data_IF_468738465808
#
_entry.id   IF_468738465808
#
_cell.length_a   1.000
_cell.length_b   1.000
_cell.length_c   1.000
_cell.angle_alpha   90.00
_cell.angle_beta   90.00
_cell.angle_gamma   90.00
#
_symmetry.space_group_name_H-M   'P 1'
#
loop_
_entity.id
_entity.type
_entity.pdbx_description
1 polymer ?
#
# COMPACT_ATOMS: atom_id res chain seq x y z
N UNK A 1 -4.26 -62.97 14.53
CA UNK A 1 -3.24 -61.90 13.54
C UNK A 1 -3.16 -60.69 14.04
N UNK A 2 -1.95 -60.82 14.21
CA UNK A 2 -1.01 -59.34 14.98
C UNK A 2 -0.96 -57.97 13.97
N UNK A 3 -1.46 -56.91 14.26
CA UNK A 3 -2.02 -55.77 13.74
C UNK A 3 -0.53 -55.58 14.18
N UNK A 4 0.44 -54.86 12.89
CA UNK A 4 1.66 -53.90 13.72
C UNK A 4 1.43 -52.32 13.87
N UNK A 5 1.63 -52.18 14.74
CA UNK A 5 1.59 -50.58 15.28
C UNK A 5 2.36 -49.89 14.00
N UNK A 6 1.56 -48.36 13.75
CA UNK A 6 1.97 -47.22 12.51
C UNK A 6 3.31 -46.74 12.73
N UNK A 7 4.19 -47.54 14.38
CA UNK A 7 6.15 -47.07 14.16
C UNK A 7 6.52 -48.68 13.00
N UNK A 8 6.39 -50.05 13.26
CA UNK A 8 6.66 -50.73 12.89
C UNK A 8 6.91 -50.31 10.89
N UNK A 9 5.49 -50.32 10.93
CA UNK A 9 5.35 -50.02 9.18
C UNK A 9 6.16 -48.98 8.72
N UNK A 10 6.39 -47.71 9.52
CA UNK A 10 7.73 -46.87 9.04
C UNK A 10 9.06 -47.14 8.72
N UNK A 11 9.55 -48.14 9.53
CA UNK A 11 10.80 -48.74 9.54
C UNK A 11 11.13 -49.53 8.52
N UNK A 12 10.04 -50.51 7.74
CA UNK A 12 9.96 -51.38 7.08
C UNK A 12 10.07 -50.57 5.39
N UNK A 13 10.23 -49.20 5.52
CA UNK A 13 10.20 -48.62 3.80
C UNK A 13 11.82 -48.74 3.26
N UNK A 14 11.84 -49.00 2.10
CA UNK A 14 12.96 -48.37 1.16
C UNK A 14 13.75 -47.34 1.92
N UNK A 15 14.67 -47.38 1.99
CA UNK A 15 15.83 -45.77 2.30
C UNK A 15 15.66 -44.71 1.95
N UNK A 16 15.20 -44.92 0.48
CA UNK A 16 14.82 -43.74 -0.47
C UNK A 16 13.35 -43.23 0.00
N UNK A 17 12.61 -43.76 0.64
CA UNK A 17 11.36 -42.91 0.96
C UNK A 17 11.74 -42.33 2.32
N UNK A 18 12.90 -42.19 2.80
CA UNK A 18 13.42 -41.60 4.30
C UNK A 18 14.17 -40.36 3.82
N UNK A 19 15.25 -40.24 2.33
CA UNK A 19 15.51 -39.82 1.96
C UNK A 19 14.59 -38.21 1.76
N UNK A 20 13.40 -39.03 0.66
CA UNK A 20 12.46 -38.06 0.11
C UNK A 20 11.70 -37.18 1.33
N UNK A 21 11.04 -37.89 2.58
CA UNK A 21 10.69 -37.30 3.74
C UNK A 21 11.69 -36.12 4.46
N UNK A 22 13.00 -36.25 4.16
CA UNK A 22 13.76 -35.66 4.91
C UNK A 22 13.83 -34.69 4.03
N UNK A 23 14.11 -34.28 2.61
CA UNK A 23 14.27 -33.48 1.42
C UNK A 23 12.56 -32.27 1.39
N UNK A 24 11.48 -33.06 1.84
CA UNK A 24 10.50 -32.24 2.16
C UNK A 24 10.36 -31.76 3.45
N UNK A 25 11.01 -32.05 4.31
CA UNK A 25 10.38 -31.64 5.55
C UNK A 25 11.53 -30.21 5.52
N UNK A 26 13.13 -30.62 4.58
CA UNK A 26 13.82 -29.62 4.39
C UNK A 26 13.35 -28.38 3.80
N UNK A 27 12.55 -29.11 2.80
CA UNK A 27 11.36 -28.10 1.82
C UNK A 27 10.80 -27.25 2.68
N UNK A 28 9.84 -27.98 3.11
CA UNK A 28 9.00 -27.12 4.25
C UNK A 28 9.76 -26.50 5.06
N UNK A 29 10.89 -26.54 5.81
CA UNK A 29 11.46 -25.43 6.28
C UNK A 29 12.11 -24.58 5.63
N UNK A 30 12.61 -24.37 4.49
CA UNK A 30 12.96 -23.37 3.78
C UNK A 30 11.94 -22.56 3.34
N UNK A 31 10.65 -22.98 3.01
CA UNK A 31 9.79 -22.26 2.03
C UNK A 31 8.69 -21.71 2.40
N UNK A 32 8.46 -22.55 3.94
CA UNK A 32 7.09 -22.26 4.42
C UNK A 32 7.51 -21.52 6.23
N UNK A 33 8.65 -22.03 6.52
CA UNK A 33 9.08 -21.63 8.22
C UNK A 33 10.29 -20.74 7.76
N UNK A 34 11.24 -20.54 7.38
CA UNK A 34 12.26 -19.18 7.17
C UNK A 34 11.49 -18.04 6.68
N UNK A 35 10.46 -17.93 5.81
CA UNK A 35 10.30 -16.99 5.29
C UNK A 35 9.48 -16.32 6.23
N UNK A 36 8.74 -17.08 6.92
CA UNK A 36 7.63 -16.87 7.91
C UNK A 36 8.31 -16.30 9.18
N UNK A 37 9.43 -17.05 10.04
CA UNK A 37 10.32 -16.46 10.72
C UNK A 37 10.79 -14.98 10.54
N UNK A 38 11.18 -14.57 9.06
CA UNK A 38 11.23 -13.47 8.73
C UNK A 38 10.45 -12.21 8.71
N UNK A 39 9.48 -12.77 8.18
CA UNK A 39 7.82 -12.08 8.14
C UNK A 39 7.71 -11.52 9.73
N UNK A 40 7.64 -12.55 10.44
CA UNK A 40 7.50 -12.38 12.34
C UNK A 40 8.50 -11.52 12.96
N UNK A 41 9.65 -10.98 12.04
CA UNK A 41 10.83 -10.56 12.57
C UNK A 41 10.36 -9.46 11.99
N UNK A 42 10.13 -9.09 11.25
CA UNK A 42 9.46 -7.64 10.57
C UNK A 42 7.99 -7.16 11.23
N UNK A 43 7.52 -8.06 11.81
CA UNK A 43 6.18 -7.85 12.33
C UNK A 43 6.23 -7.22 14.00
N UNK A 44 7.60 -7.58 14.35
CA UNK A 44 8.23 -7.20 15.62
C UNK A 44 8.88 -5.98 15.86
N UNK A 45 9.04 -5.13 14.74
CA UNK A 45 9.59 -3.77 14.80
C UNK A 45 8.33 -3.00 15.20
N UNK A 46 8.45 -2.33 16.29
CA UNK A 46 6.96 -1.74 16.97
C UNK A 46 7.78 -0.33 16.66
N UNK A 47 9.22 0.15 16.35
CA UNK A 47 9.24 1.74 16.09
C UNK A 47 8.87 2.03 14.42
N UNK A 48 7.63 3.25 14.69
CA UNK A 48 7.30 3.74 13.92
C UNK A 48 8.01 4.59 13.37
N UNK A 49 7.90 5.07 11.86
CA UNK A 49 8.79 5.67 11.22
C UNK A 49 10.46 5.75 11.35
N UNK A 50 10.39 4.82 10.87
CA UNK A 50 11.92 3.95 10.02
C UNK A 50 12.53 5.15 10.04
N UNK A 51 14.03 5.52 10.41
CA UNK A 51 15.38 6.38 10.04
C UNK A 51 16.31 5.92 9.22
N UNK A 52 16.96 6.42 8.08
CA UNK A 52 17.94 5.73 7.91
C UNK A 52 19.02 5.57 8.62
N UNK A 53 19.87 5.00 9.31
CA UNK A 53 20.68 4.64 10.23
C UNK A 53 21.76 5.39 10.01
N UNK A 54 22.21 6.02 8.88
CA UNK A 54 23.26 6.63 8.08
C UNK A 54 22.92 8.61 7.98
N UNK A 55 21.79 8.34 8.77
CA UNK A 55 21.73 10.11 8.67
C UNK A 55 20.81 10.66 7.57
N UNK A 56 19.74 11.45 7.58
CA UNK A 56 19.56 12.55 6.51
C UNK A 56 20.15 13.50 6.03
N UNK A 57 20.39 13.65 4.85
CA UNK A 57 20.61 14.89 3.85
C UNK A 57 19.55 15.64 3.34
N UNK A 58 18.46 15.20 3.77
CA UNK A 58 17.40 16.26 3.00
C UNK A 58 17.42 17.45 3.47
N UNK A 59 16.94 18.12 2.18
CA UNK A 59 16.29 19.59 2.47
C UNK A 59 14.70 19.58 3.12
N UNK A 60 14.05 20.87 3.57
CA UNK A 60 13.26 21.07 4.08
C UNK A 60 12.35 20.42 2.99
N UNK A 61 12.54 20.88 1.76
CA UNK A 61 11.43 20.95 0.14
C UNK A 61 11.40 19.46 0.05
N UNK A 62 13.08 18.62 0.20
CA UNK A 62 12.51 17.22 -0.29
C UNK A 62 12.10 16.38 0.54
N UNK A 63 11.75 16.65 2.50
CA UNK A 63 11.27 16.32 3.06
C UNK A 63 9.80 16.17 2.85
N UNK A 64 9.56 17.36 2.55
CA UNK A 64 7.78 17.98 2.43
C UNK A 64 7.49 16.94 1.56
N UNK A 65 7.95 17.04 0.16
CA UNK A 65 7.68 16.10 -1.06
C UNK A 65 7.56 14.35 -0.51
N UNK A 66 8.78 14.09 0.15
CA UNK A 66 8.80 12.56 0.41
C UNK A 66 7.45 12.10 1.43
N UNK A 67 7.51 13.20 2.16
CA UNK A 67 5.80 13.05 3.19
C UNK A 67 4.87 12.70 2.40
N UNK A 68 4.25 13.02 1.52
CA UNK A 68 3.54 12.38 0.40
C UNK A 68 3.39 11.28 0.29
N UNK A 69 4.24 9.83 0.39
CA UNK A 69 4.23 8.92 0.67
C UNK A 69 4.22 8.53 1.80
N UNK A 70 4.36 9.31 3.19
CA UNK A 70 4.22 8.83 4.13
C UNK A 70 3.75 7.17 4.56
N UNK A 71 2.32 7.42 4.26
CA UNK A 71 1.40 6.65 4.73
C UNK A 71 1.60 4.88 4.21
N UNK A 72 2.13 4.94 2.62
CA UNK A 72 2.81 4.11 2.27
C UNK A 72 4.34 3.36 2.87
N UNK A 73 4.56 4.34 2.84
CA UNK A 73 6.62 4.07 3.44
C UNK A 73 6.54 3.74 4.74
N UNK A 74 5.16 3.87 5.64
CA UNK A 74 4.86 3.25 7.66
C UNK A 74 4.65 2.21 7.22
N UNK A 75 3.26 1.83 6.49
CA UNK A 75 3.15 0.97 6.14
C UNK A 75 4.02 -0.67 5.41
N UNK A 76 4.73 -0.23 4.52
CA UNK A 76 5.98 -1.27 4.15
C UNK A 76 7.34 -1.72 4.76
N UNK A 77 7.57 -0.64 5.94
CA UNK A 77 8.37 -0.24 6.73
C UNK A 77 9.79 0.33 6.28
N UNK A 78 9.20 1.39 5.24
CA UNK A 78 10.49 2.09 4.65
C UNK A 78 11.02 2.94 5.21
N UNK A 79 11.97 3.56 4.93
CA UNK A 79 12.64 5.10 5.77
C UNK A 79 11.76 6.02 5.21
N UNK A 80 11.33 7.45 6.26
CA UNK A 80 10.45 8.33 5.99
C UNK A 80 11.89 9.50 5.84
N UNK A 81 12.99 9.25 6.17
CA UNK A 81 13.62 10.29 6.17
C UNK A 81 14.77 10.51 5.03
N UNK A 82 14.97 9.77 3.76
CA UNK A 82 15.75 9.42 3.05
C UNK A 82 14.96 8.50 1.48
N UNK A 83 15.57 8.90 0.20
CA UNK A 83 15.05 8.72 -1.16
C UNK A 83 14.87 6.71 -0.65
N UNK A 84 15.83 6.09 -0.38
CA UNK A 84 15.55 4.76 -0.67
C UNK A 84 14.76 4.45 0.98
N UNK A 85 14.76 2.72 0.41
CA UNK A 85 13.97 2.45 1.20
C UNK A 85 13.93 1.41 2.40
N UNK A 86 15.25 1.39 2.75
CA UNK A 86 16.08 0.23 3.78
C UNK A 86 15.72 -0.57 3.17
N UNK A 87 15.25 -1.45 2.24
CA UNK A 87 14.94 -2.45 1.53
C UNK A 87 15.59 -3.24 0.60
N UNK A 88 15.89 -4.70 0.73
CA UNK A 88 16.28 -5.60 -0.31
C UNK A 88 16.01 -5.48 -1.67
N UNK A 89 16.79 -4.81 -2.87
CA UNK A 89 16.64 -4.82 -4.12
C UNK A 89 15.59 -5.65 -4.87
N UNK A 90 16.23 -6.39 -4.55
CA UNK A 90 15.96 -8.39 -5.05
C UNK A 90 14.16 -8.32 -4.80
N UNK A 91 14.40 -7.93 -3.32
CA UNK A 91 13.04 -8.17 -2.69
C UNK A 91 11.77 -7.18 -3.16
N UNK A 92 11.75 -6.08 -3.69
CA UNK A 92 11.36 -4.86 -3.92
C UNK A 92 10.75 -5.17 -5.80
N UNK A 93 12.05 -5.91 -6.89
CA UNK A 93 11.35 -6.25 -7.56
C UNK A 93 10.39 -7.59 -7.87
N UNK A 94 10.39 -8.57 -6.74
CA UNK A 94 9.68 -9.62 -6.69
C UNK A 94 8.55 -8.51 -6.30
N UNK A 95 7.99 -7.28 -5.46
CA UNK A 95 6.75 -7.04 -4.90
C UNK A 95 6.74 -6.24 -6.01
N UNK A 96 7.34 -5.42 -6.88
CA UNK A 96 7.01 -5.01 -7.77
C UNK A 96 6.37 -5.54 -9.27
N UNK A 97 6.82 -6.84 -8.94
CA UNK A 97 6.09 -7.48 -10.22
C UNK A 97 5.00 -8.40 -10.09
N UNK A 98 4.85 -8.45 -8.74
CA UNK A 98 3.64 -9.42 -8.11
C UNK A 98 2.44 -8.18 -7.82
N UNK A 99 2.55 -6.86 -7.94
CA UNK A 99 2.08 -6.35 -6.80
C UNK A 99 0.99 -5.08 -7.83
N UNK A 100 2.08 -5.00 -8.81
CA UNK A 100 2.44 -3.45 -9.90
C UNK A 100 2.79 -3.80 -11.20
N UNK A 101 2.85 -4.72 -11.61
CA UNK A 101 3.62 -5.82 -12.85
C UNK A 101 4.33 -5.15 -13.59
N UNK A 102 5.45 -4.26 -12.58
CA UNK A 102 6.28 -3.73 -12.95
C UNK A 102 7.64 -4.60 -12.77
N UNK A 103 7.96 -5.10 -13.63
CA UNK A 103 9.23 -5.87 -14.43
C UNK A 103 11.02 -5.31 -15.23
N UNK A 104 10.27 -3.47 -15.34
CA UNK A 104 10.66 -3.03 -16.10
C UNK A 104 11.17 -1.73 -16.11
N UNK A 105 12.24 -1.05 -16.55
CA UNK A 105 12.22 0.74 -16.74
C UNK A 105 10.99 0.69 -17.27
N UNK A 106 10.79 0.35 -18.22
CA UNK A 106 9.40 1.14 -19.33
C UNK A 106 8.20 0.82 -18.85
N UNK A 107 8.20 -0.91 -18.22
CA UNK A 107 6.85 -0.49 -17.58
C UNK A 107 6.54 -0.40 -16.21
N UNK A 108 7.43 0.20 -15.46
CA UNK A 108 7.63 1.22 -14.09
C UNK A 108 7.19 2.59 -14.68
N UNK A 109 8.12 3.13 -15.66
CA UNK A 109 7.60 4.61 -16.58
C UNK A 109 5.85 4.52 -16.77
N UNK A 110 5.72 3.46 -17.33
CA UNK A 110 3.83 3.34 -18.00
C UNK A 110 3.07 3.38 -16.40
N UNK A 111 3.30 2.88 -15.56
CA UNK A 111 2.67 2.56 -13.91
C UNK A 111 2.81 3.96 -13.28
N UNK A 112 3.96 4.79 -13.76
CA UNK A 112 4.10 6.01 -12.57
C UNK A 112 3.55 6.94 -13.45
N UNK A 113 3.55 6.56 -14.68
CA UNK A 113 2.67 7.92 -15.61
C UNK A 113 1.29 8.11 -15.53
N UNK A 114 0.52 6.35 -15.03
CA UNK A 114 -0.58 6.66 -15.09
C UNK A 114 -0.83 7.32 -14.01
N UNK A 115 -0.31 6.85 -12.49
CA UNK A 115 -1.03 7.42 -11.23
C UNK A 115 -0.36 8.88 -11.24
N UNK A 116 0.45 9.12 -12.16
CA UNK A 116 0.33 10.58 -12.41
C UNK A 116 -0.97 11.44 -12.51
N UNK A 117 -1.25 10.80 -13.75
CA UNK A 117 -1.99 11.86 -14.83
C UNK A 117 -3.36 11.40 -14.18
N UNK A 118 -3.86 9.88 -14.23
CA UNK A 118 -5.14 9.21 -14.15
C UNK A 118 -5.52 8.84 -12.90
N UNK A 119 -4.92 7.79 -12.45
CA UNK A 119 -4.95 6.70 -11.26
C UNK A 119 -5.94 6.15 -11.17
N UNK A 120 -6.45 5.73 -10.21
CA UNK A 120 -7.94 5.12 -9.61
C UNK A 120 -8.59 6.39 -9.80
N UNK A 121 -8.45 7.76 -9.29
CA UNK A 121 -9.53 9.00 -8.94
C UNK A 121 -10.17 9.07 -10.52
N UNK A 122 -9.69 8.97 -11.73
CA UNK A 122 -10.39 8.72 -12.75
C UNK A 122 -11.53 8.10 -12.92
N UNK A 123 -11.77 7.17 -11.96
CA UNK A 123 -13.17 6.11 -11.68
C UNK A 123 -13.76 6.47 -10.34
N UNK A 124 -12.95 6.68 -9.54
CA UNK A 124 -13.19 7.02 -7.84
C UNK A 124 -13.93 8.04 -7.51
N UNK A 125 -13.76 9.49 -8.08
CA UNK A 125 -14.25 10.45 -7.99
C UNK A 125 -15.58 10.59 -8.48
N UNK A 126 -15.98 9.88 -9.71
CA UNK A 126 -17.32 10.03 -10.24
C UNK A 126 -18.13 8.88 -9.27
N UNK A 127 -17.64 7.79 -8.87
CA UNK A 127 -18.10 6.45 -8.44
C UNK A 127 -18.41 6.97 -6.88
N UNK A 128 -17.75 7.78 -6.57
CA UNK A 128 -18.12 9.14 -5.11
C UNK A 128 -19.56 9.46 -4.95
N UNK A 129 -19.53 10.23 -6.31
CA UNK A 129 -20.66 10.90 -6.96
C UNK A 129 -21.78 10.25 -6.70
N UNK A 130 -21.66 9.25 -7.26
CA UNK A 130 -22.91 7.95 -7.78
C UNK A 130 -23.23 7.63 -6.08
N UNK A 131 -22.33 7.22 -5.43
CA UNK A 131 -22.80 7.02 -3.93
C UNK A 131 -23.42 7.86 -3.24
N UNK A 132 -23.21 9.35 -3.14
CA UNK A 132 -23.46 9.94 -2.93
C UNK A 132 -24.66 10.41 -2.53
N UNK A 133 -24.79 10.53 -4.62
CA UNK A 133 -26.05 10.96 -5.25
C UNK A 133 -27.26 10.21 -5.78
N UNK A 134 -26.71 8.95 -6.25
CA UNK A 134 -27.60 8.14 -6.18
C UNK A 134 -28.47 7.07 -5.26
N UNK A 135 -29.96 7.34 -5.42
CA UNK A 135 -30.28 5.94 -4.66
C UNK A 135 -29.74 4.38 -4.51
N UNK A 136 -29.70 4.17 -3.67
CA UNK A 136 -28.72 2.46 -3.32
C UNK A 136 -29.59 1.52 -4.20
N UNK A 137 -30.81 1.77 -4.91
CA UNK A 137 -31.57 0.73 -5.78
C UNK A 137 -31.19 1.13 -7.58
N UNK A 138 -30.67 1.99 -7.44
CA UNK A 138 -30.25 2.31 -8.60
C UNK A 138 -28.89 2.93 -9.81
N UNK A 139 -27.96 2.41 -7.85
CA UNK A 139 -26.53 2.37 -8.37
C UNK A 139 -26.10 1.54 -8.99
N UNK A 140 -26.55 0.65 -9.33
CA UNK A 140 -26.12 -0.70 -10.08
C UNK A 140 -25.90 -0.61 -11.79
N UNK A 141 -27.36 0.50 -11.78
CA UNK A 141 -27.66 0.55 -13.01
C UNK A 141 -26.85 1.61 -13.74
N UNK A 142 -26.67 2.44 -12.54
CA UNK A 142 -25.56 4.04 -13.17
C UNK A 142 -24.45 3.43 -13.13
N UNK A 143 -23.96 2.52 -12.80
CA UNK A 143 -22.51 1.95 -12.72
C UNK A 143 -22.65 1.59 -13.85
N UNK A 144 -23.24 0.59 -14.11
CA UNK A 144 -22.94 -0.69 -15.71
C UNK A 144 -23.56 0.10 -16.48
N UNK A 145 -24.05 1.90 -16.72
CA UNK A 145 -24.38 2.61 -18.18
C UNK A 145 -23.13 3.59 -18.10
N UNK A 146 -22.45 3.96 -16.52
CA UNK A 146 -21.49 5.37 -16.50
C UNK A 146 -20.18 4.82 -16.98
N UNK A 147 -20.23 3.76 -16.54
CA UNK A 147 -18.51 3.11 -15.93
C UNK A 147 -18.39 1.71 -17.33
N UNK A 148 -18.86 1.23 -18.02
CA UNK A 148 -19.01 0.29 -18.76
C UNK A 148 -17.18 -0.34 -19.26
N UNK A 149 -16.81 0.43 -19.09
CA UNK A 149 -15.18 0.12 -19.61
C UNK A 149 -14.59 -0.24 -18.39
N UNK A 150 -15.22 0.17 -16.96
CA UNK A 150 -14.05 -0.55 -16.13
C UNK A 150 -15.02 -1.76 -14.98
N UNK A 151 -14.21 -2.43 -15.22
CA UNK A 151 -15.27 -4.13 -14.48
C UNK A 151 -14.70 -4.12 -13.46
N UNK A 152 -14.26 -3.27 -12.49
CA UNK A 152 -13.56 -3.37 -11.15
C UNK A 152 -15.26 -2.34 -11.14
N UNK A 153 -16.12 -1.35 -11.24
CA UNK A 153 -16.45 -0.47 -10.70
C UNK A 153 -17.08 -0.48 -9.97
N UNK A 154 -17.80 -1.84 -9.81
CA UNK A 154 -18.76 -1.85 -9.23
C UNK A 154 -18.60 -2.42 -7.59
N UNK A 155 -17.60 -3.11 -7.96
CA UNK A 155 -16.55 -3.79 -6.53
C UNK A 155 -16.39 -2.36 -5.65
N UNK A 156 -15.42 -1.62 -6.46
CA UNK A 156 -15.28 -0.44 -5.96
C UNK A 156 -16.44 0.50 -5.03
N UNK A 157 -17.21 0.48 -5.68
CA UNK A 157 -18.68 0.88 -5.13
C UNK A 157 -18.95 0.30 -3.62
N UNK A 158 -19.05 -0.96 -4.24
CA UNK A 158 -19.52 -1.77 -3.03
C UNK A 158 -18.29 -2.12 -1.76
N UNK A 159 -16.72 -1.97 -2.04
CA UNK A 159 -16.13 -1.69 -1.14
C UNK A 159 -16.01 -0.41 -0.06
N UNK A 160 -16.36 0.79 -0.91
CA UNK A 160 -16.69 2.08 -0.25
C UNK A 160 -17.93 1.63 0.62
N UNK A 161 -19.10 1.19 -0.08
CA UNK A 161 -20.26 0.83 0.83
C UNK A 161 -20.25 0.04 2.57
N UNK A 162 -19.07 -1.30 2.40
CA UNK A 162 -19.11 -1.70 3.43
C UNK A 162 -17.90 -0.89 4.49
N UNK A 163 -16.66 -0.29 3.89
CA UNK A 163 -15.78 0.30 4.63
C UNK A 163 -16.61 1.72 5.49
N UNK A 164 -17.61 2.12 4.99
CA UNK A 164 -18.54 3.26 5.77
C UNK A 164 -18.08 3.17 6.82
N UNK A 165 -18.10 2.26 7.60
CA UNK A 165 -18.55 2.62 9.16
C UNK A 165 -16.99 2.08 9.72
N UNK A 166 -16.16 1.60 9.46
CA UNK A 166 -14.72 1.43 9.55
C UNK A 166 -14.18 2.97 9.26
N UNK A 167 -14.75 3.43 8.00
CA UNK A 167 -13.83 4.96 8.20
C UNK A 167 -14.43 6.06 9.08
N UNK A 168 -15.65 5.72 9.61
CA UNK A 168 -16.86 6.66 10.46
C UNK A 168 -16.50 6.37 12.04
N UNK A 169 -15.97 4.94 12.44
CA UNK A 169 -15.65 4.84 13.40
C UNK A 169 -14.07 5.35 14.05
N UNK A 170 -13.22 5.46 12.93
CA UNK A 170 -11.94 5.37 12.56
C UNK A 170 -11.75 6.99 12.73
N UNK A 171 -12.87 7.71 12.42
CA UNK A 171 -12.61 9.53 12.40
C UNK A 171 -11.63 10.34 11.24
N UNK A 172 -12.13 9.03 10.29
CA UNK A 172 -11.73 9.34 8.72
C UNK A 172 -12.78 10.35 8.34
N UNK A 173 -13.90 10.31 8.35
CA UNK A 173 -14.94 11.22 7.81
C UNK A 173 -16.47 11.22 9.09
N UNK A 174 -16.96 12.04 9.44
CA UNK A 174 -18.25 11.99 10.49
C UNK A 174 -19.82 11.44 10.04
N UNK A 175 -19.38 10.79 8.24
CA UNK A 175 -20.59 10.38 7.75
C UNK A 175 -21.18 10.19 6.13
N UNK A 176 -21.54 9.76 5.70
CA UNK A 176 -21.42 10.01 4.07
C UNK A 176 -21.08 11.15 3.18
N UNK A 177 -21.68 12.51 4.12
CA UNK A 177 -21.25 13.30 3.01
C UNK A 177 -19.59 13.78 3.48
N UNK A 178 -18.30 13.37 4.26
CA UNK A 178 -17.34 13.34 4.60
C UNK A 178 -17.12 12.74 3.08
N UNK A 179 -17.01 11.47 2.59
CA UNK A 179 -16.71 11.22 1.78
C UNK A 179 -16.81 12.44 -0.23
N UNK A 180 -17.45 13.03 0.25
CA UNK A 180 -17.44 14.40 -0.81
C UNK A 180 -15.72 15.14 -1.19
N UNK A 181 -15.34 15.23 -2.42
CA UNK A 181 -13.60 15.62 -2.48
C UNK A 181 -13.34 14.09 -3.35
N UNK A 182 -12.25 14.18 -3.71
CA UNK A 182 -11.33 13.80 -4.54
C UNK A 182 -11.00 12.21 -3.54
N UNK A 183 -10.67 11.20 -4.26
CA UNK A 183 -9.53 10.05 -3.81
C UNK A 183 -8.13 10.80 -4.11
N UNK A 184 -7.72 12.07 -4.87
CA UNK A 184 -6.47 12.21 -5.61
C UNK A 184 -5.38 11.65 -4.46
N UNK A 185 -5.06 12.09 -3.50
CA UNK A 185 -4.31 11.39 -2.15
C UNK A 185 -3.88 10.07 -2.53
N UNK A 186 -4.72 9.21 -2.57
CA UNK A 186 -4.18 7.50 -2.77
C UNK A 186 -3.68 7.26 -3.81
N UNK A 187 -3.83 8.32 -5.32
CA UNK A 187 -2.71 8.11 -6.35
C UNK A 187 -0.90 8.98 -5.92
N UNK A 188 -1.43 10.03 -5.41
CA UNK A 188 -0.24 10.88 -5.11
C UNK A 188 0.79 10.27 -3.91
N UNK A 189 -0.02 9.36 -2.86
CA UNK A 189 0.72 8.58 -1.95
C UNK A 189 1.57 7.36 -2.55
N UNK A 190 0.88 6.93 -3.53
CA UNK A 190 1.52 5.45 -4.23
C UNK A 190 2.18 6.10 -5.16
N UNK A 191 1.98 6.76 -6.06
CA UNK A 191 3.21 7.35 -7.11
C UNK A 191 4.72 7.87 -6.25
N UNK A 192 4.37 8.70 -4.95
CA UNK A 192 5.71 8.64 -4.47
C UNK A 192 6.29 7.13 -4.12
N UNK A 193 5.72 6.23 -3.20
CA UNK A 193 6.01 5.15 -2.81
C UNK A 193 6.89 4.29 -3.71
N UNK A 194 6.04 3.65 -4.64
CA UNK A 194 6.31 3.61 -6.40
C UNK A 194 7.56 4.04 -6.47
N UNK A 195 7.91 5.26 -7.07
CA UNK A 195 8.83 5.96 -7.64
C UNK A 195 9.81 5.63 -6.57
N UNK A 196 9.87 5.41 -5.62
CA UNK A 196 11.40 4.87 -4.32
C UNK A 196 11.44 3.48 -4.50
N UNK A 197 10.06 3.23 -4.59
CA UNK A 197 10.52 1.16 -4.63
C UNK A 197 11.17 1.11 -6.16
N UNK A 198 10.97 1.86 -7.00
CA UNK A 198 11.78 1.61 -8.35
C UNK A 198 13.02 2.22 -8.65
N UNK A 199 13.51 3.04 -8.05
CA UNK A 199 14.30 3.44 -7.77
C UNK A 199 15.72 2.46 -7.19
N UNK A 200 14.98 2.36 -5.74
CA UNK A 200 15.97 1.00 -5.11
C UNK A 200 15.61 -0.13 -6.33
N UNK A 201 14.88 -0.71 -6.93
CA UNK A 201 15.18 -1.82 -7.83
C UNK A 201 15.65 -1.78 -8.81
N UNK A 202 16.25 -0.44 -8.73
CA UNK A 202 17.72 0.08 -10.16
C UNK A 202 16.40 0.48 -11.80
N UNK A 203 15.29 0.95 -11.24
CA UNK A 203 14.26 1.02 -12.49
C UNK A 203 14.43 2.32 -12.71
N UNK A 204 14.49 3.39 -11.69
CA UNK A 204 14.60 4.38 -11.97
C UNK A 204 15.77 5.02 -11.55
N UNK A 205 16.63 6.29 -11.70
CA UNK A 205 16.89 6.86 -11.79
C UNK A 205 17.38 7.74 -10.60
N UNK A 206 18.09 8.32 -9.66
CA UNK A 206 17.39 9.23 -8.38
C UNK A 206 16.94 10.34 -8.61
N UNK A 207 17.62 11.52 -9.76
CA UNK A 207 16.82 12.36 -10.39
C UNK A 207 15.40 12.09 -11.01
N UNK A 208 15.03 11.32 -11.33
CA UNK A 208 13.83 10.79 -11.82
C UNK A 208 12.75 10.51 -10.67
N UNK A 209 13.24 9.94 -9.68
CA UNK A 209 12.14 9.16 -8.91
C UNK A 209 12.38 10.89 -8.12
N UNK A 210 12.81 11.58 -8.05
CA UNK A 210 13.04 12.71 -7.02
C UNK A 210 11.43 13.63 -8.22
N UNK A 211 11.75 13.72 -9.37
CA UNK A 211 10.90 14.47 -9.97
C UNK A 211 9.63 13.85 -10.27
N UNK A 212 9.09 12.80 -9.80
CA UNK A 212 8.01 12.45 -9.59
C UNK A 212 7.60 12.48 -8.45
N UNK A 213 8.23 12.58 -7.05
CA UNK A 213 7.80 12.62 -5.74
C UNK A 213 7.83 14.06 -5.23
N UNK A 214 8.60 15.04 -5.95
CA UNK A 214 8.36 16.51 -5.89
C UNK A 214 6.83 17.00 -7.29
N UNK A 215 6.58 16.64 -8.04
CA UNK A 215 5.66 16.65 -8.78
C UNK A 215 4.06 15.96 -7.92
N UNK A 216 4.22 15.05 -7.29
CA UNK A 216 2.96 14.16 -6.34
C UNK A 216 2.94 14.94 -5.49
N UNK A 217 4.40 16.08 -4.42
CA UNK A 217 3.78 17.06 -3.60
C UNK A 217 3.39 18.27 -4.21
N UNK A 218 4.05 18.73 -5.16
CA UNK A 218 3.29 19.89 -6.04
C UNK A 218 1.80 20.02 -6.18
N UNK A 219 1.18 18.96 -6.42
CA UNK A 219 -0.15 18.38 -6.97
C UNK A 219 -0.77 18.39 -5.52
N UNK A 220 -0.30 17.70 -4.63
CA UNK A 220 -1.36 17.39 -3.69
C UNK A 220 -1.21 19.22 -2.38
N UNK A 221 -0.03 19.79 -2.58
CA UNK A 221 -0.16 21.33 -2.32
C UNK A 221 -1.26 22.23 -3.05
N UNK A 222 -1.55 22.03 -4.14
CA UNK A 222 -2.59 22.76 -5.10
C UNK A 222 -3.66 22.38 -3.84
N UNK A 223 -4.05 20.68 -4.09
CA UNK A 223 -5.33 19.86 -4.16
C UNK A 223 -5.50 20.06 -2.67
N UNK A 224 -4.94 19.80 -1.76
CA UNK A 224 -5.29 19.92 -0.06
C UNK A 224 -4.44 21.36 0.72
N UNK A 225 -5.42 21.21 1.68
CA UNK A 225 -5.01 22.60 2.22
C UNK A 225 -4.10 22.25 3.36
N UNK A 226 -4.23 21.01 4.24
CA UNK A 226 -2.89 20.66 5.16
C UNK A 226 -3.13 18.60 4.91
N UNK A 227 -2.36 18.06 5.68
CA UNK A 227 -1.95 16.80 5.73
C UNK A 227 -3.25 15.79 6.36
N UNK A 228 -4.24 16.62 6.83
CA UNK A 228 -5.29 16.10 7.72
C UNK A 228 -6.57 15.68 5.98
N UNK A 229 -6.52 16.47 5.61
CA UNK A 229 -7.34 16.31 4.27
C UNK A 229 -6.88 15.50 3.08
N UNK A 230 -5.80 15.70 3.16
CA UNK A 230 -4.69 14.62 2.24
C UNK A 230 -4.93 13.27 3.08
N UNK A 231 -4.77 13.19 4.19
CA UNK A 231 -4.50 11.73 4.79
C UNK A 231 -6.24 11.05 4.29
N UNK A 232 -7.35 12.09 4.72
CA UNK A 232 -8.81 11.66 4.16
C UNK A 232 -8.93 11.29 2.98
N UNK A 233 -8.47 12.35 2.14
CA UNK A 233 -8.42 11.33 0.77
C UNK A 233 -7.52 10.32 0.31
N UNK A 234 -6.35 10.20 1.08
CA UNK A 234 -6.12 8.92 0.47
C UNK A 234 -6.73 7.74 1.22
N UNK A 235 -6.90 7.48 2.40
CA UNK A 235 -8.02 6.48 3.31
C UNK A 235 -9.58 5.98 2.10
N UNK A 236 -9.95 7.29 1.96
CA UNK A 236 -11.36 7.22 1.43
C UNK A 236 -11.24 6.26 -0.43
N UNK A 237 -9.95 6.89 -0.59
CA UNK A 237 -9.03 5.74 -1.98
C UNK A 237 -8.83 4.33 -1.25
N UNK A 238 -8.04 3.82 -0.49
CA UNK A 238 -7.55 2.98 0.06
C UNK A 238 -9.04 2.07 0.00
N UNK A 239 -10.00 2.47 1.05
CA UNK A 239 -11.64 1.97 0.99
C UNK A 239 -12.04 1.28 -0.08
N UNK A 240 -12.20 2.45 -0.93
CA UNK A 240 -12.50 1.80 -2.43
C UNK A 240 -11.72 0.76 -2.97
N UNK A 241 -10.55 0.68 -3.17
CA UNK A 241 -9.64 -0.17 -3.51
C UNK A 241 -9.80 -1.40 -3.13
N UNK A 242 -9.96 -1.56 -1.70
CA UNK A 242 -9.79 -2.49 -0.68
C UNK A 242 -10.72 -3.32 -0.06
N UNK A 243 -12.02 -2.21 0.14
CA UNK A 243 -13.19 -2.06 1.24
C UNK A 243 -12.49 -2.55 2.39
N UNK A 244 -13.30 -3.28 3.52
CA UNK A 244 -13.60 -3.15 5.09
C UNK A 244 -12.48 -4.15 5.30
N UNK A 245 -11.28 -4.28 4.84
CA UNK A 245 -10.72 -5.58 4.83
C UNK A 245 -9.28 -5.63 6.76
N UNK A 246 -9.07 -6.13 6.89
CA UNK A 246 -8.03 -5.62 8.46
C UNK A 246 -7.05 -5.45 8.57
N UNK A 247 -6.99 -4.53 6.72
CA UNK A 247 -5.43 -3.97 6.65
C UNK A 247 -6.10 -2.11 6.71
N UNK A 248 -7.73 -2.30 6.87
CA UNK A 248 -8.27 -0.80 6.70
C UNK A 248 -7.93 -0.01 8.06
N UNK A 249 -8.27 -0.48 9.01
CA UNK A 249 -7.66 0.15 10.66
C UNK A 249 -6.61 0.30 10.79
N UNK A 250 -6.00 -0.57 10.20
CA UNK A 250 -4.50 -0.22 10.15
C UNK A 250 -3.69 1.25 9.79
N UNK A 251 -4.67 1.61 8.44
CA UNK A 251 -4.32 2.21 7.60
C UNK A 251 -4.36 3.51 8.40
N UNK A 252 -5.77 3.17 8.67
CA UNK A 252 -6.16 4.55 9.43
C UNK A 252 -5.61 4.80 10.59
N UNK A 253 -5.07 3.65 11.51
CA UNK A 253 -3.76 4.30 12.82
C UNK A 253 -2.57 4.98 12.21
N UNK A 254 -2.11 4.60 10.69
CA UNK A 254 -0.74 5.05 10.68
C UNK A 254 -1.40 6.79 9.91
N UNK A 255 -2.12 6.74 9.14
CA UNK A 255 -2.44 8.10 8.97
C UNK A 255 -2.78 9.49 10.61
N UNK A 256 -3.53 8.46 11.83
CA UNK A 256 -3.28 9.51 12.59
C UNK A 256 -2.39 9.69 13.42
N UNK A 257 -1.59 8.50 13.55
CA UNK A 257 -0.28 9.20 14.32
C UNK A 257 0.78 9.79 13.36
N UNK A 258 0.45 9.56 12.21
CA UNK A 258 1.22 10.43 11.35
C UNK A 258 0.90 12.04 11.60
N UNK A 259 -0.41 12.33 11.39
CA UNK A 259 -0.80 13.79 12.44
C UNK A 259 -0.41 14.30 13.61
N UNK A 260 -0.41 13.15 14.77
CA UNK A 260 -0.88 13.50 16.28
C UNK A 260 1.27 13.10 16.67
N UNK A 261 1.33 11.96 16.10
CA UNK A 261 3.10 11.40 16.93
C UNK A 261 4.14 12.79 16.41
N UNK A 262 4.93 13.17 17.67
CA UNK A 262 5.43 14.30 17.97
C UNK A 262 6.64 13.88 16.95
N UNK A 263 7.26 12.48 16.87
CA UNK A 263 8.48 12.18 16.04
C UNK A 263 7.76 12.15 14.03
N UNK A 264 6.21 12.51 14.08
CA UNK A 264 6.31 12.44 12.82
C UNK A 264 6.81 12.61 11.52
N UNK A 265 7.22 12.35 10.50
CA UNK A 265 7.28 13.31 9.65
C UNK A 265 7.06 14.21 8.89
N UNK A 266 5.07 14.62 9.21
CA UNK A 266 4.49 15.16 8.64
C UNK A 266 4.17 16.29 9.86
N UNK A 267 4.88 16.05 10.70
CA UNK A 267 4.76 17.05 12.20
C UNK A 267 6.06 18.16 11.79
N UNK A 268 7.49 17.75 10.98
CA UNK A 268 8.53 18.54 11.12
C UNK A 268 8.40 19.06 9.46
N UNK A 269 7.83 18.38 8.54
CA UNK A 269 7.34 18.80 7.11
C UNK A 269 6.11 19.45 7.26
N UNK A 270 5.20 20.12 7.18
CA UNK A 270 4.22 20.83 6.95
C UNK A 270 3.59 20.39 5.12
N UNK A 271 2.25 20.49 5.02
CA UNK A 271 2.34 20.40 3.49
C UNK A 271 2.90 21.01 2.92
N UNK A 272 2.39 22.63 3.30
CA UNK A 272 2.77 24.33 2.90
C UNK A 272 3.65 24.68 4.02
#
# INVERSE_FOLDING_TARGET
MSESGPLQVLAMLPWYVHVLLGVMVLSLLVTKVLPFLRTAKRIVSTKKYLHNPKGSALSLEQRRALSVGAIGAEQQGFFVDTLETGQNASDLRGKLQEWWDISSRDTAQQTLQWLSERGHRGVFDGLLQVFLEVPTTERKRVVAQQFAGEERAAEYLENLGAALKTLQQEGVVSGREGLRGTTLAWDLGRLAMVARSCHTAGYLTEPQAWSLIERAHAEATRSFADWESFSRSFLIGRAMWGGDDLALPGLCSIGRGLQQDAESPWRSAPLR
#
